data_IF_130657220369
#
_entry.id   IF_130657220369
#
_cell.length_a   1.000
_cell.length_b   1.000
_cell.length_c   1.000
_cell.angle_alpha   90.00
_cell.angle_beta   90.00
_cell.angle_gamma   90.00
#
_symmetry.space_group_name_H-M   'P 1'
#
loop_
_entity.id
_entity.type
_entity.pdbx_description
1 polymer ?
#
# COMPACT_ATOMS: atom_id res chain seq x y z
N UNK A 1 3.27 -4.23 7.05
CA UNK A 1 2.76 -2.61 6.61
C UNK A 1 2.23 -1.77 7.42
N UNK A 2 1.41 -2.06 9.20
CA UNK A 2 1.51 -1.12 9.49
C UNK A 2 2.15 -0.50 10.22
N UNK A 3 3.51 -0.10 9.63
CA UNK A 3 4.75 0.70 10.42
C UNK A 3 4.87 1.88 9.18
N UNK A 4 4.52 1.32 7.97
CA UNK A 4 4.20 2.60 6.99
C UNK A 4 2.62 3.22 6.79
N UNK A 5 1.70 2.65 7.40
CA UNK A 5 0.26 3.35 7.64
C UNK A 5 0.45 3.45 9.03
N UNK A 6 1.75 4.15 10.01
CA UNK A 6 1.82 4.72 11.09
C UNK A 6 0.86 6.14 10.79
N UNK A 7 0.49 6.97 11.93
CA UNK A 7 -0.21 8.06 12.08
C UNK A 7 -0.05 8.64 13.10
N UNK A 8 -0.48 10.62 13.58
CA UNK A 8 -0.56 10.55 14.55
C UNK A 8 -1.79 10.56 15.08
N UNK A 9 -1.92 9.91 16.25
CA UNK A 9 -2.82 9.75 17.13
C UNK A 9 -3.06 11.46 17.91
N UNK A 10 -4.19 12.03 18.15
CA UNK A 10 -4.66 13.47 19.08
C UNK A 10 -5.01 12.57 20.14
N UNK A 11 -4.92 12.65 21.49
CA UNK A 11 -5.71 11.78 22.43
C UNK A 11 -6.85 13.06 23.34
N UNK A 12 -7.46 13.74 22.26
CA UNK A 12 -8.05 14.93 22.69
C UNK A 12 -7.10 16.17 23.35
N UNK A 13 -7.30 16.27 24.59
CA UNK A 13 -6.62 17.46 25.67
C UNK A 13 -5.19 16.74 25.71
N UNK A 14 -4.97 15.35 25.46
CA UNK A 14 -3.42 14.84 25.79
C UNK A 14 -2.59 15.26 24.83
N UNK A 15 -1.53 15.26 25.19
CA UNK A 15 -0.13 15.14 23.40
C UNK A 15 -0.46 14.16 22.82
N UNK A 16 -0.19 14.39 21.67
CA UNK A 16 -0.32 13.31 20.34
C UNK A 16 0.91 12.83 21.28
N UNK A 17 1.09 11.11 19.99
CA UNK A 17 1.77 9.84 20.04
C UNK A 17 1.45 9.65 18.78
N UNK A 18 2.94 8.52 17.94
CA UNK A 18 2.29 7.66 17.31
C UNK A 18 1.52 6.64 17.37
N UNK A 19 0.22 6.29 16.31
CA UNK A 19 -0.03 5.06 16.39
C UNK A 19 0.18 4.04 15.38
N UNK A 20 0.44 3.26 15.27
CA UNK A 20 0.09 1.81 14.37
C UNK A 20 -0.78 2.03 13.93
N UNK A 21 -0.79 1.46 12.14
CA UNK A 21 -1.90 1.17 11.46
C UNK A 21 -2.74 -0.25 11.81
N UNK A 22 -4.06 -0.32 11.17
CA UNK A 22 -4.94 -1.38 11.53
C UNK A 22 -4.07 -2.41 11.07
N UNK A 23 -4.14 -3.77 11.06
CA UNK A 23 -3.82 -4.71 11.07
C UNK A 23 -4.16 -5.70 10.07
N UNK A 24 -5.54 -5.28 9.89
CA UNK A 24 -6.58 -6.00 8.99
C UNK A 24 -6.93 -6.13 7.83
N UNK A 25 -5.89 -4.85 6.71
CA UNK A 25 -6.44 -4.76 5.53
C UNK A 25 -6.00 -5.87 4.47
N UNK A 26 -7.03 -6.34 4.00
CA UNK A 26 -6.65 -7.96 3.21
C UNK A 26 -6.62 -7.39 2.04
N UNK A 27 -5.36 -7.20 1.57
CA UNK A 27 -4.56 -6.70 0.19
C UNK A 27 -4.87 -8.06 -0.97
N UNK A 28 -4.19 -9.25 -0.22
CA UNK A 28 -4.31 -10.91 -0.94
C UNK A 28 -5.39 -11.25 -1.70
N UNK A 29 -6.28 -10.89 -0.85
CA UNK A 29 -7.73 -11.34 -1.70
C UNK A 29 -7.78 -10.89 -3.47
N UNK A 30 -7.05 -9.59 -3.86
CA UNK A 30 -7.51 -8.81 -5.24
C UNK A 30 -6.04 -10.15 -5.90
N UNK A 31 -5.28 -11.17 -5.71
CA UNK A 31 -4.54 -11.49 -6.21
C UNK A 31 -3.15 -11.12 -6.94
N UNK A 32 -3.01 -9.45 -6.22
CA UNK A 32 -2.25 -9.13 -6.62
C UNK A 32 -0.87 -9.34 -5.90
N UNK A 33 -0.97 -9.81 -4.62
CA UNK A 33 0.17 -9.84 -4.11
C UNK A 33 0.25 -11.27 -3.60
N UNK A 34 1.36 -12.19 -3.57
CA UNK A 34 1.75 -13.45 -2.24
C UNK A 34 2.27 -12.94 -1.99
N UNK A 35 2.33 -14.31 -0.96
CA UNK A 35 3.56 -14.81 0.18
C UNK A 35 5.10 -15.25 -0.06
N UNK A 36 5.51 -14.52 0.15
CA UNK A 36 7.03 -14.75 -0.21
C UNK A 36 7.69 -15.78 0.91
N UNK A 37 8.28 -16.42 0.40
CA UNK A 37 9.25 -17.51 1.17
C UNK A 37 9.90 -17.28 2.50
N UNK A 38 10.60 -16.11 2.45
CA UNK A 38 11.24 -15.15 3.45
C UNK A 38 9.93 -14.72 4.53
N UNK A 39 8.56 -15.28 4.20
CA UNK A 39 8.14 -14.99 5.33
C UNK A 39 7.35 -13.30 5.28
N UNK A 40 7.82 -12.71 4.28
CA UNK A 40 7.08 -11.83 3.50
C UNK A 40 6.34 -11.53 2.49
N UNK A 41 5.61 -10.55 1.99
CA UNK A 41 4.55 -10.33 1.24
C UNK A 41 5.50 -9.27 0.10
N UNK A 42 5.19 -10.16 -1.30
CA UNK A 42 5.92 -9.80 -2.48
C UNK A 42 4.22 -9.46 -3.52
N UNK A 43 4.86 -8.87 -4.77
CA UNK A 43 3.50 -8.67 -5.83
C UNK A 43 3.87 -9.67 -6.71
N UNK A 44 2.48 -10.65 -7.11
CA UNK A 44 2.75 -11.51 -7.99
C UNK A 44 3.25 -10.70 -9.75
N UNK A 45 3.89 -11.53 -10.34
CA UNK A 45 4.25 -10.63 -11.95
C UNK A 45 3.44 -10.45 -12.40
N UNK A 46 1.83 -10.54 -12.40
CA UNK A 46 1.00 -10.67 -13.26
C UNK A 46 0.40 -8.76 -12.47
N UNK A 47 0.13 -8.70 -11.08
CA UNK A 47 0.31 -7.25 -10.56
C UNK A 47 1.15 -6.83 -10.66
N UNK A 48 2.61 -6.88 -10.87
CA UNK A 48 3.62 -6.06 -11.12
C UNK A 48 3.30 -4.75 -13.19
N UNK A 49 2.75 -6.31 -13.88
CA UNK A 49 2.55 -5.65 -15.55
C UNK A 49 1.44 -4.84 -14.80
N UNK A 50 0.37 -5.24 -14.20
CA UNK A 50 -1.31 -4.36 -14.26
C UNK A 50 -0.80 -3.02 -13.58
N UNK A 51 0.25 -2.81 -12.77
CA UNK A 51 0.74 -1.48 -12.17
C UNK A 51 1.20 -0.60 -13.05
N UNK A 52 2.09 -1.56 -14.03
CA UNK A 52 3.20 -0.95 -14.91
C UNK A 52 2.22 -0.37 -15.79
N UNK A 53 1.31 -0.90 -16.55
CA UNK A 53 -0.02 -0.64 -17.03
C UNK A 53 -0.54 0.78 -17.02
N UNK A 54 -1.09 0.71 -15.92
CA UNK A 54 -1.61 1.66 -15.05
C UNK A 54 -0.61 3.21 -14.93
N UNK A 55 0.62 2.70 -14.09
CA UNK A 55 1.62 3.85 -14.67
C UNK A 55 1.35 4.57 -15.73
N UNK A 56 1.39 3.68 -17.20
CA UNK A 56 1.87 4.37 -18.74
C UNK A 56 0.41 5.09 -18.93
N UNK A 57 -0.84 4.60 -18.41
CA UNK A 57 -1.84 4.93 -18.68
C UNK A 57 -2.33 6.60 -18.21
N UNK A 58 -1.99 6.67 -16.69
CA UNK A 58 -1.73 7.83 -16.29
C UNK A 58 -0.75 8.76 -17.05
N UNK A 59 0.37 8.31 -16.88
CA UNK A 59 1.47 9.48 -17.50
C UNK A 59 0.68 9.92 -19.00
N UNK A 60 0.26 9.31 -19.86
CA UNK A 60 -0.15 9.34 -21.31
C UNK A 60 -1.62 10.38 -21.17
N UNK A 61 -2.47 10.31 -20.10
CA UNK A 61 -3.52 10.84 -19.57
C UNK A 61 -3.03 12.29 -18.80
N UNK A 62 -1.53 12.39 -18.32
CA UNK A 62 -1.08 13.50 -17.93
C UNK A 62 0.06 14.55 -18.92
N UNK A 63 0.01 13.88 -19.89
CA UNK A 63 0.87 14.95 -20.89
C UNK A 63 -0.05 15.98 -21.19
N UNK A 64 0.97 17.09 -20.74
CA UNK A 64 0.67 18.57 -21.51
C UNK A 64 0.74 18.96 -22.78
N UNK A 65 0.16 19.15 -23.82
CA UNK A 65 0.35 19.71 -24.93
C UNK A 65 1.60 20.90 -25.32
#
# INVERSE_FOLDING_TARGET
MTKISRGRHRNSVMPSHSSQGSKSVPLGWLKMVEKDQDGGRKLTPQGQRDLDRITRLVAAANKKH
#
